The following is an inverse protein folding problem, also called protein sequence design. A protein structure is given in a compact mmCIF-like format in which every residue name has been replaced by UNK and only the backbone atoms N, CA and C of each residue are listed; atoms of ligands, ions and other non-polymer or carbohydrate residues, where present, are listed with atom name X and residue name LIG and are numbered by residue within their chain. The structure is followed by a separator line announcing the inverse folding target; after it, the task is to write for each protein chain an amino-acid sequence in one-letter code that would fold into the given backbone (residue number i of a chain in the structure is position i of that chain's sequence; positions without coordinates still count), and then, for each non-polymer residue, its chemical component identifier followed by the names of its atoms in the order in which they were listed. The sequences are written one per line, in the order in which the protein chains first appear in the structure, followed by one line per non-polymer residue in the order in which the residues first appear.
data_IF_073433577700
#
_entry.id   IF_073433577700
#
_cell.length_a   1.000
_cell.length_b   1.000
_cell.length_c   1.000
_cell.angle_alpha   90.00
_cell.angle_beta   90.00
_cell.angle_gamma   90.00
#
_symmetry.space_group_name_H-M   'P 1'
#
loop_
_entity.id
_entity.type
_entity.pdbx_description
1 polymer ?
#
# COMPACT_ATOMS: atom_id res chain seq x y z
N UNK A 1 10.23 -13.86 -16.70
CA UNK A 1 10.77 -12.21 -16.88
C UNK A 1 9.78 -11.47 -16.43
N UNK A 2 8.90 -11.77 -16.68
CA UNK A 2 7.16 -10.92 -16.13
C UNK A 2 7.36 -10.41 -14.44
N UNK A 3 7.22 -11.83 -13.58
CA UNK A 3 7.90 -11.74 -12.15
C UNK A 3 8.96 -11.22 -12.07
N UNK A 4 10.49 -10.94 -12.53
CA UNK A 4 11.29 -10.03 -12.31
C UNK A 4 11.04 -8.63 -12.29
N UNK A 5 10.28 -8.13 -13.39
CA UNK A 5 9.62 -6.98 -13.39
C UNK A 5 9.10 -5.95 -12.31
N UNK A 6 7.84 -7.37 -12.26
CA UNK A 6 7.21 -7.08 -10.60
C UNK A 6 8.09 -6.76 -9.87
N UNK A 7 9.05 -7.99 -9.47
CA UNK A 7 10.00 -7.87 -7.85
C UNK A 7 10.62 -6.11 -7.99
N UNK A 8 11.12 -6.02 -8.89
CA UNK A 8 12.07 -4.57 -9.56
C UNK A 8 10.82 -3.49 -8.92
N UNK A 9 9.92 -3.44 -9.67
CA UNK A 9 8.67 -2.16 -9.47
C UNK A 9 8.74 -2.29 -7.60
N UNK A 10 8.98 -3.61 -7.16
CA UNK A 10 8.00 -3.59 -5.52
C UNK A 10 9.44 -3.32 -5.02
N UNK A 11 10.47 -3.37 -5.49
CA UNK A 11 11.61 -2.71 -5.06
C UNK A 11 12.05 -1.15 -4.81
N UNK A 12 11.62 -0.56 -6.16
CA UNK A 12 11.47 0.71 -6.29
C UNK A 12 10.57 1.61 -5.37
N UNK A 13 9.26 0.42 -5.31
CA UNK A 13 8.04 0.89 -4.31
C UNK A 13 8.76 1.43 -2.90
N UNK A 14 10.13 0.51 -2.44
CA UNK A 14 9.64 -0.23 -1.21
C UNK A 14 11.27 1.17 -0.61
N UNK A 15 11.79 1.24 -1.51
CA UNK A 15 13.15 2.44 -1.38
C UNK A 15 12.34 3.80 -1.21
N UNK A 16 11.10 3.95 -2.26
CA UNK A 16 10.93 5.23 -1.83
C UNK A 16 9.68 5.14 -0.70
N UNK A 17 9.16 4.39 -0.22
CA UNK A 17 8.25 4.35 0.89
C UNK A 17 9.41 4.41 2.56
N UNK A 18 10.50 3.76 2.50
CA UNK A 18 11.29 4.36 3.30
C UNK A 18 11.40 5.67 3.39
N UNK A 19 12.20 6.59 2.53
CA UNK A 19 11.98 7.80 2.41
C UNK A 19 11.11 8.82 2.48
N UNK A 20 9.84 8.31 1.90
CA UNK A 20 8.49 9.00 2.16
C UNK A 20 8.25 9.18 3.48
N UNK A 21 8.18 7.70 4.37
CA UNK A 21 7.86 7.37 6.02
C UNK A 21 9.14 8.45 6.55
N UNK A 22 10.31 8.68 6.42
CA UNK A 22 11.44 8.74 6.98
C UNK A 22 11.20 11.00 6.93
N UNK A 23 10.65 11.02 5.76
CA UNK A 23 10.19 12.07 5.93
C UNK A 23 9.43 12.87 6.53
N UNK A 24 7.89 12.35 6.49
CA UNK A 24 6.82 11.97 7.15
C UNK A 24 6.60 12.54 8.64
N UNK A 25 7.14 11.50 9.08
CA UNK A 25 7.55 11.22 10.15
C UNK A 25 8.51 12.06 11.43
N UNK A 26 9.37 12.99 10.70
CA UNK A 26 10.29 13.34 10.50
C UNK A 26 10.31 14.14 12.44
N UNK A 27 9.15 14.84 12.62
CA UNK A 27 8.08 15.37 13.93
C UNK A 27 7.27 14.69 14.78
N UNK A 28 7.16 13.92 14.20
CA UNK A 28 6.11 12.74 14.85
C UNK A 28 6.69 11.36 15.75
N UNK A 29 5.95 11.60 17.35
CA UNK A 29 6.65 10.45 18.43
C UNK A 29 6.73 9.09 17.64
N UNK A 30 7.18 8.87 18.07
CA UNK A 30 7.62 7.40 18.16
C UNK A 30 6.20 6.56 17.74
N UNK A 31 6.01 5.44 16.39
CA UNK A 31 4.64 4.95 16.70
C UNK A 31 4.56 3.68 18.26
N UNK A 32 3.56 3.78 18.83
CA UNK A 32 3.32 2.96 19.91
C UNK A 32 2.87 1.89 19.82
N UNK A 33 1.48 1.71 18.70
CA UNK A 33 0.95 0.84 18.40
C UNK A 33 0.83 0.55 17.13
N UNK A 34 -0.14 -0.68 16.67
CA UNK A 34 -0.86 -0.96 14.73
C UNK A 34 -1.45 0.20 14.52
N UNK A 35 -2.44 0.71 15.22
CA UNK A 35 -3.17 1.89 14.86
C UNK A 35 -2.98 2.50 15.00
N UNK A 36 -1.83 3.18 15.43
CA UNK A 36 -1.15 4.58 14.70
C UNK A 36 -0.63 4.45 13.22
N UNK A 37 0.13 3.59 13.36
CA UNK A 37 0.85 3.08 11.93
C UNK A 37 -0.49 2.91 10.85
N UNK A 38 -1.65 2.86 11.17
CA UNK A 38 -2.64 2.37 10.34
C UNK A 38 -3.27 3.67 10.01
N UNK A 39 -3.17 4.34 10.89
CA UNK A 39 -4.10 5.84 10.41
C UNK A 39 -2.88 6.81 9.69
N UNK A 40 -1.37 6.34 10.09
CA UNK A 40 -0.30 7.28 9.18
C UNK A 40 -0.46 6.19 7.54
N UNK A 41 -0.49 5.09 7.20
CA UNK A 41 -0.58 4.72 5.97
C UNK A 41 -1.78 5.22 5.35
N UNK A 42 -3.19 5.20 6.16
CA UNK A 42 -4.40 5.51 5.54
C UNK A 42 -4.79 6.95 4.92
N UNK A 43 -3.95 7.88 6.17
CA UNK A 43 -3.71 9.45 5.68
C UNK A 43 -2.62 9.89 5.43
N UNK A 44 -1.87 9.39 6.02
CA UNK A 44 -0.60 10.90 5.71
C UNK A 44 0.40 10.00 4.67
N UNK A 45 0.44 8.87 4.48
CA UNK A 45 0.88 8.26 3.03
C UNK A 45 0.03 8.02 2.09
N UNK A 46 -1.14 7.68 2.34
CA UNK A 46 -1.81 7.83 0.95
C UNK A 46 -2.10 9.11 0.43
N UNK A 47 -2.22 10.24 1.51
CA UNK A 47 -2.82 11.98 0.55
C UNK A 47 -1.38 12.42 0.36
N UNK A 48 -0.21 11.72 0.44
CA UNK A 48 1.22 12.16 -0.28
C UNK A 48 1.18 11.86 -1.46
N UNK A 49 0.82 10.40 -1.51
CA UNK A 49 1.31 9.81 -2.57
C UNK A 49 -0.10 9.84 -3.50
N UNK A 50 -1.32 9.34 -3.02
CA UNK A 50 -2.36 9.55 -4.56
C UNK A 50 -3.37 10.60 -4.13
N UNK A 51 -3.00 11.26 -3.23
CA UNK A 51 -4.28 13.11 -2.92
C UNK A 51 -5.65 12.83 -2.61
N UNK A 52 -5.60 11.13 -1.77
CA UNK A 52 -6.74 11.19 -0.82
C UNK A 52 -6.45 9.96 -0.17
N UNK A 53 -7.48 9.98 1.24
CA UNK A 53 -7.29 8.78 2.02
C UNK A 53 -7.83 7.44 1.49
N UNK A 54 -7.50 6.46 1.96
CA UNK A 54 -8.06 5.47 1.65
C UNK A 54 -9.46 5.47 2.03
N UNK A 55 -10.10 4.61 0.77
CA UNK A 55 -11.62 5.10 1.21
C UNK A 55 -12.73 3.55 2.52
N UNK A 56 -12.12 2.69 2.75
CA UNK A 56 -11.88 1.78 3.65
C UNK A 56 -11.02 0.72 4.13
N UNK A 57 -11.01 1.05 5.66
CA UNK A 57 -9.96 -0.23 6.34
C UNK A 57 -10.55 -1.14 7.03
N UNK A 58 -10.39 -2.80 6.72
CA UNK A 58 -10.81 -3.79 7.54
C UNK A 58 -9.89 -4.38 8.24
N UNK A 59 -9.81 -4.81 9.39
CA UNK A 59 -9.01 -5.94 9.53
C UNK A 59 -9.45 -6.95 10.29
N UNK A 60 -8.89 -7.79 10.90
CA UNK A 60 -9.06 -9.30 11.45
C UNK A 60 -8.94 -9.16 12.76
N UNK A 61 -8.24 -8.05 13.46
CA UNK A 61 -7.64 -7.57 14.59
C UNK A 61 -6.57 -8.98 14.92
N UNK A 62 -5.87 -9.49 14.04
CA UNK A 62 -5.24 -10.95 14.19
C UNK A 62 -3.71 -9.95 13.33
N UNK A 63 -3.50 -9.04 13.28
CA UNK A 63 -2.26 -8.31 12.78
C UNK A 63 -2.66 -8.47 10.72
N UNK A 64 -4.06 -8.52 10.32
CA UNK A 64 -4.26 -8.30 9.09
C UNK A 64 -5.09 -7.54 8.90
N UNK A 65 -4.74 -6.49 7.85
CA UNK A 65 -5.46 -5.71 7.16
C UNK A 65 -5.64 -4.87 5.79
N UNK A 66 -6.71 -5.26 5.77
CA UNK A 66 -6.98 -4.71 3.88
C UNK A 66 -7.52 -3.21 4.07
N UNK A 67 -6.87 -2.40 3.18
CA UNK A 67 -6.89 -0.94 2.42
C UNK A 67 -7.67 -0.93 1.16
N UNK A 68 -8.56 -0.51 0.99
CA UNK A 68 -9.33 -0.42 -0.11
C UNK A 68 -9.78 1.51 -0.97
N UNK A 69 -8.98 1.19 -2.13
CA UNK A 69 -9.07 2.18 -2.46
C UNK A 69 -9.75 2.39 -3.69
N UNK A 70 -11.18 3.08 -3.61
CA UNK A 70 -12.39 2.66 -4.96
C UNK A 70 -12.26 2.91 -6.24
N UNK A 71 -11.41 3.94 -6.69
CA UNK A 71 -10.67 5.01 -7.35
C UNK A 71 -9.31 5.67 -7.60
N UNK A 72 -8.65 3.90 -7.25
CA UNK A 72 -7.18 4.04 -7.11
C UNK A 72 -6.79 4.70 -8.74
N UNK A 73 -5.82 5.62 -8.15
CA UNK A 73 -5.12 6.51 -9.10
C UNK A 73 -4.53 6.20 -10.49
N UNK A 74 -3.63 5.16 -10.12
CA UNK A 74 -3.02 4.17 -11.01
C UNK A 74 -3.67 3.67 -12.26
N UNK A 75 -5.19 2.98 -11.43
CA UNK A 75 -5.54 2.36 -12.43
C UNK A 75 -7.03 3.27 -13.28
N UNK A 76 -7.01 3.98 -12.73
CA UNK A 76 -8.15 5.52 -12.96
C UNK A 76 -7.45 5.66 -14.86
N UNK A 77 -6.45 6.12 -15.34
CA UNK A 77 -6.60 6.02 -16.92
C UNK A 77 -7.34 4.94 -17.27
N UNK A 78 -7.25 3.74 -16.59
CA UNK A 78 -7.57 2.42 -17.79
C UNK A 78 -9.13 2.55 -17.94
N UNK A 79 -9.63 1.93 -18.93
CA UNK A 79 -11.10 1.98 -19.02
C UNK A 79 -11.85 0.53 -17.99
N UNK A 80 -13.14 1.50 -17.60
CA UNK A 80 -13.65 0.26 -15.99
C UNK A 80 -13.81 -0.83 -16.53
N UNK A 81 -13.20 -1.65 -17.77
CA UNK A 81 -14.10 -2.79 -18.33
C UNK A 81 -13.00 -3.92 -17.61
N UNK A 82 -13.33 -5.53 -17.99
CA UNK A 82 -12.80 -6.55 -17.27
C UNK A 82 -11.70 -6.93 -18.61
N UNK A 83 -11.31 -6.16 -19.37
CA UNK A 83 -10.19 -6.64 -20.34
C UNK A 83 -9.02 -6.16 -19.42
N UNK A 84 -8.82 -5.62 -18.88
CA UNK A 84 -7.64 -5.30 -18.30
C UNK A 84 -7.35 -5.76 -16.63
N UNK A 85 -8.09 -6.67 -16.25
CA UNK A 85 -8.07 -7.36 -14.41
C UNK A 85 -7.36 -8.30 -14.92
N UNK A 86 -6.71 -9.33 -16.03
CA UNK A 86 -5.41 -10.16 -15.70
C UNK A 86 -4.04 -8.93 -15.44
N UNK A 87 -4.02 -7.45 -15.99
CA UNK A 87 -3.08 -6.55 -16.22
C UNK A 87 -2.79 -5.49 -15.37
N UNK A 88 -3.86 -5.36 -14.94
CA UNK A 88 -4.00 -4.44 -13.49
C UNK A 88 -3.42 -4.69 -12.17
N UNK A 89 -3.26 -6.01 -11.76
CA UNK A 89 -2.55 -6.19 -10.36
C UNK A 89 -0.77 -5.31 -10.70
N UNK A 90 -0.77 -5.64 -12.09
CA UNK A 90 0.93 -5.15 -12.35
C UNK A 90 1.18 -3.70 -11.67
N UNK A 91 -0.44 -2.77 -11.72
CA UNK A 91 0.36 -1.44 -11.31
C UNK A 91 0.41 -1.22 -10.04
N UNK A 92 -0.15 -2.37 -9.08
CA UNK A 92 0.02 -2.03 -8.01
C UNK A 92 0.84 -2.63 -7.17
N UNK A 93 2.23 -3.30 -7.66
CA UNK A 93 3.60 -4.20 -7.25
C UNK A 93 4.19 -2.70 -6.90
N UNK A 94 4.71 -1.77 -7.30
CA UNK A 94 5.33 -0.35 -6.44
C UNK A 94 4.24 -0.02 -5.54
N UNK A 95 3.31 -0.06 -5.38
CA UNK A 95 2.47 0.74 -4.12
C UNK A 95 2.63 -0.81 -3.05
N UNK A 96 2.85 -1.92 -3.50
CA UNK A 96 3.13 -3.07 -2.16
C UNK A 96 4.27 -3.05 -1.74
N UNK A 97 5.23 -2.37 -2.62
CA UNK A 97 6.67 -1.76 -1.87
C UNK A 97 6.74 -0.99 -1.15
N UNK A 98 5.44 0.36 -1.73
CA UNK A 98 5.66 1.53 -1.03
C UNK A 98 5.47 1.27 0.44
N UNK A 99 4.27 0.49 0.25
CA UNK A 99 3.33 0.37 1.47
C UNK A 99 4.54 -0.11 2.33
N UNK A 100 4.90 -1.61 2.24
CA UNK A 100 6.02 -2.53 3.01
C UNK A 100 7.34 -1.69 3.27
N UNK A 101 7.79 -0.52 2.48
CA UNK A 101 8.78 -0.04 2.82
C UNK A 101 8.70 1.54 3.90
N UNK A 102 7.63 1.78 3.91
CA UNK A 102 7.16 2.66 5.23
C UNK A 102 7.17 1.81 6.56
N UNK A 103 6.24 0.33 6.23
CA UNK A 103 5.97 -0.47 7.28
C UNK A 103 8.01 -0.74 7.61
N UNK A 104 8.51 -0.92 7.31
CA UNK A 104 10.17 -1.44 7.73
C UNK A 104 10.77 -0.74 8.06
N UNK A 105 10.23 1.07 7.53
CA UNK A 105 11.29 2.06 8.38
C UNK A 105 10.66 2.43 9.67
N UNK A 106 9.93 2.23 10.28
CA UNK A 106 8.68 2.26 11.34
C UNK A 106 8.87 1.47 12.08
N UNK A 107 9.46 0.03 12.10
CA UNK A 107 9.87 -0.71 12.82
C UNK A 107 9.09 -2.25 12.78
N UNK A 108 8.09 -2.26 11.30
CA UNK A 108 7.13 -3.14 11.54
C UNK A 108 7.54 -4.25 10.22
N UNK A 109 7.86 -5.80 10.36
CA UNK A 109 8.14 -6.20 9.62
C UNK A 109 6.40 -7.11 8.89
N UNK A 110 6.31 -6.95 7.34
CA UNK A 110 4.96 -7.20 6.95
C UNK A 110 5.23 -7.64 5.53
N UNK A 111 4.05 -8.18 4.80
CA UNK A 111 4.03 -8.28 3.66
C UNK A 111 2.56 -7.79 3.41
N UNK A 112 2.94 -7.29 1.86
CA UNK A 112 2.05 -6.57 1.51
C UNK A 112 1.15 -7.27 -0.13
N UNK A 113 0.30 -7.38 0.01
CA UNK A 113 -0.39 -8.13 -1.41
C UNK A 113 -1.51 -7.28 -2.43
N UNK A 114 -1.69 -7.24 -3.24
CA UNK A 114 -2.75 -6.64 -3.35
C UNK A 114 -3.26 -7.21 -4.74
N UNK A 115 -5.06 -6.65 -5.02
CA UNK A 115 -5.77 -7.64 -6.22
C UNK A 115 -7.06 -6.11 -6.50
N UNK A 116 -7.16 -6.60 -7.59
CA UNK A 116 -8.17 -5.96 -8.20
C UNK A 116 -9.47 -6.75 -9.07
N UNK A 117 -10.32 -6.99 -8.09
CA UNK A 117 -11.58 -7.55 -8.34
C UNK A 117 -12.74 -6.90 -9.48
N UNK A 118 -12.86 -5.10 -9.28
CA UNK A 118 -13.63 -4.27 -10.51
C UNK A 118 -12.89 -2.80 -10.21
N UNK A 119 -12.51 -2.88 -11.59
CA UNK A 119 -11.87 -1.63 -12.24
C UNK A 119 -12.84 -0.81 -11.68
N UNK A 120 -11.93 0.76 -11.19
CA UNK A 120 -10.30 0.85 -10.97
C UNK A 120 -10.31 0.50 -9.22
N UNK A 121 -11.36 0.10 -8.62
CA UNK A 121 -11.19 -0.35 -7.29
C UNK A 121 -9.65 -1.12 -6.97
N UNK A 122 -9.10 -1.22 -5.75
CA UNK A 122 -7.98 -1.56 -5.58
C UNK A 122 -7.89 -2.03 -4.04
N UNK A 123 -7.49 -3.42 -3.77
CA UNK A 123 -7.27 -3.55 -2.29
C UNK A 123 -5.74 -4.42 -2.01
N UNK A 124 -5.04 -3.67 -0.94
CA UNK A 124 -3.91 -3.61 -0.35
C UNK A 124 -4.26 -4.51 0.74
N UNK A 125 -4.03 -5.90 0.81
CA UNK A 125 -3.55 -7.01 2.15
C UNK A 125 -2.57 -6.98 2.72
N UNK A 126 -2.20 -5.80 3.56
CA UNK A 126 -1.18 -6.04 4.42
C UNK A 126 -1.03 -7.05 5.85
N UNK A 127 -0.46 -7.49 5.84
CA UNK A 127 0.39 -8.28 6.95
C UNK A 127 0.88 -8.07 7.59
N UNK A 128 0.93 -7.69 9.24
CA UNK A 128 2.23 -7.40 10.06
C UNK A 128 1.99 -8.49 10.75
N UNK A 129 3.77 -9.05 11.01
CA UNK A 129 4.19 -10.02 11.64
C UNK A 129 4.22 -9.61 12.96
N UNK A 130 3.55 -10.58 14.29
CA UNK A 130 4.05 -10.13 15.15
C UNK A 130 5.12 -10.62 15.59
N UNK A 131 5.77 -9.91 17.06
CA UNK A 131 7.26 -10.56 17.21
C UNK A 131 6.70 -11.53 18.46
#
# INVERSE_FOLDING_TARGET
EQEKGLGALEGVGFRVGQGLSERLTKETPSFKDELDVLKFLCKDLWVTVFKKQVDNLRTNHQGTYMLQDDHFLLLSQLSNGKQYLEEAPKFLAFTCGLVKGALSNLGFDSTVTAEVLVMPCSKFQVVIQKS
#
